data_IF_287983518795
#
_entry.id   IF_287983518795
#
_cell.length_a   1.000
_cell.length_b   1.000
_cell.length_c   1.000
_cell.angle_alpha   90.00
_cell.angle_beta   90.00
_cell.angle_gamma   90.00
#
_symmetry.space_group_name_H-M   'P 1'
#
loop_
_entity.id
_entity.type
_entity.pdbx_description
1 polymer ?
#
# COMPACT_ATOMS: atom_id res chain seq x y z
N UNK A 1 27.72 -9.07 -95.05
CA UNK A 1 27.68 -7.40 -94.36
C UNK A 1 26.44 -8.58 -92.71
N UNK A 2 27.48 -8.69 -92.01
CA UNK A 2 26.45 -9.29 -90.35
C UNK A 2 26.34 -7.93 -89.57
N UNK A 3 25.07 -7.55 -89.30
CA UNK A 3 25.05 -6.58 -88.14
C UNK A 3 24.74 -7.23 -87.29
N UNK A 4 25.93 -6.86 -86.19
CA UNK A 4 25.28 -7.00 -84.55
C UNK A 4 24.66 -6.15 -84.19
N UNK A 5 23.55 -7.05 -83.84
CA UNK A 5 22.71 -6.43 -82.40
C UNK A 5 23.37 -6.72 -80.98
N UNK A 6 23.75 -5.17 -80.89
CA UNK A 6 23.90 -5.20 -78.96
C UNK A 6 22.77 -4.98 -78.27
N UNK A 7 22.19 -6.10 -77.80
CA UNK A 7 20.66 -6.02 -76.31
C UNK A 7 21.66 -5.11 -75.58
N UNK A 8 21.02 -4.23 -75.13
CA UNK A 8 21.60 -3.17 -73.69
C UNK A 8 20.66 -3.95 -72.83
N UNK A 9 20.33 -5.09 -72.12
CA UNK A 9 19.75 -5.67 -70.72
C UNK A 9 19.59 -4.67 -69.46
N UNK A 10 18.68 -3.49 -69.79
CA UNK A 10 18.79 -2.49 -68.40
C UNK A 10 18.06 -3.20 -66.87
N UNK A 11 19.03 -3.90 -66.35
CA UNK A 11 19.06 -4.60 -65.19
C UNK A 11 18.45 -2.90 -64.36
N UNK A 12 16.77 -2.98 -64.03
CA UNK A 12 16.56 -2.25 -62.50
C UNK A 12 16.36 -3.15 -61.58
N UNK A 13 17.21 -2.33 -60.73
CA UNK A 13 17.69 -2.83 -59.68
C UNK A 13 16.33 -2.13 -58.59
N UNK A 14 15.19 -2.68 -58.54
CA UNK A 14 14.12 -2.35 -57.44
C UNK A 14 14.89 -2.76 -56.04
N UNK A 15 15.76 -1.40 -55.36
CA UNK A 15 15.70 -1.76 -54.17
C UNK A 15 14.53 -1.66 -53.33
N UNK A 16 13.89 -3.00 -53.21
CA UNK A 16 12.86 -3.09 -52.13
C UNK A 16 13.83 -2.51 -50.45
N UNK A 17 13.14 -1.39 -50.13
CA UNK A 17 13.41 -1.20 -48.80
C UNK A 17 12.12 -2.01 -48.33
N UNK A 18 12.50 -2.50 -47.19
CA UNK A 18 12.03 -3.47 -46.17
C UNK A 18 11.89 -2.36 -45.25
N UNK A 19 10.66 -1.48 -44.99
CA UNK A 19 10.51 -1.28 -43.76
C UNK A 19 9.91 -2.02 -43.02
N UNK A 20 11.21 -2.38 -42.22
CA UNK A 20 10.57 -3.55 -41.09
C UNK A 20 9.77 -2.34 -40.14
N UNK A 21 8.82 -2.42 -39.95
CA UNK A 21 8.21 -1.82 -38.84
C UNK A 21 8.65 -2.29 -37.51
N UNK A 22 9.75 -1.44 -37.15
CA UNK A 22 10.04 -1.62 -35.97
C UNK A 22 9.56 -1.76 -34.76
N UNK A 23 9.15 -2.87 -34.59
CA UNK A 23 8.43 -3.74 -32.82
C UNK A 23 8.70 -2.90 -32.03
N UNK A 24 7.61 -1.98 -31.50
CA UNK A 24 7.69 -1.69 -30.71
C UNK A 24 7.82 -1.98 -28.96
N UNK A 25 9.00 -1.44 -28.73
CA UNK A 25 9.43 -1.73 -27.49
C UNK A 25 9.11 -1.38 -26.48
N UNK A 26 8.49 -1.97 -25.24
CA UNK A 26 7.79 -1.49 -24.30
C UNK A 26 8.80 -0.43 -23.65
N UNK A 27 8.17 0.40 -22.78
CA UNK A 27 9.18 1.58 -21.78
C UNK A 27 9.47 1.18 -20.58
N UNK A 28 10.43 1.10 -20.35
CA UNK A 28 10.84 1.05 -18.61
C UNK A 28 10.93 1.76 -17.66
N UNK A 29 10.18 1.84 -16.69
CA UNK A 29 10.58 2.41 -15.36
C UNK A 29 11.22 2.11 -14.45
N UNK A 30 11.82 3.94 -14.04
CA UNK A 30 12.24 3.29 -12.88
C UNK A 30 12.37 4.69 -11.75
N UNK A 31 12.31 4.39 -10.28
CA UNK A 31 12.34 5.22 -9.28
C UNK A 31 12.88 5.34 -8.03
N UNK A 32 13.87 6.09 -7.68
CA UNK A 32 13.93 6.01 -5.95
C UNK A 32 14.07 6.68 -5.16
N UNK A 33 13.30 6.77 -3.51
CA UNK A 33 12.73 7.11 -2.96
C UNK A 33 12.54 6.18 -1.94
N UNK A 34 12.84 6.67 -0.73
CA UNK A 34 12.44 5.59 0.76
C UNK A 34 12.45 6.58 1.97
N UNK A 35 12.05 7.83 2.17
CA UNK A 35 12.58 8.85 3.00
C UNK A 35 11.38 8.29 4.42
N UNK A 36 11.84 9.61 4.85
CA UNK A 36 11.07 9.22 6.29
C UNK A 36 10.28 10.73 6.61
N UNK A 37 9.00 10.24 6.39
CA UNK A 37 7.52 11.39 6.31
C UNK A 37 7.51 12.19 7.91
N UNK A 38 7.87 13.75 7.38
CA UNK A 38 7.20 14.64 8.54
C UNK A 38 5.57 15.05 8.07
N UNK A 39 4.92 14.59 9.09
CA UNK A 39 3.43 14.96 9.32
C UNK A 39 3.09 16.41 8.83
N UNK A 40 2.05 17.01 8.08
CA UNK A 40 1.75 18.18 8.19
C UNK A 40 2.26 18.83 6.78
N UNK A 41 3.38 18.02 6.44
CA UNK A 41 4.37 19.05 5.03
C UNK A 41 4.32 18.31 4.36
N UNK A 42 4.34 19.55 2.73
CA UNK A 42 4.73 18.56 1.23
C UNK A 42 5.74 17.95 1.55
N UNK A 43 6.24 17.08 0.67
CA UNK A 43 7.35 16.06 0.47
C UNK A 43 7.06 15.58 -0.88
N UNK A 44 8.48 15.41 -1.71
CA UNK A 44 8.58 15.02 -2.64
C UNK A 44 8.51 13.75 -2.28
N UNK A 45 7.66 12.37 -3.38
CA UNK A 45 7.47 11.25 -3.34
C UNK A 45 8.39 10.58 -3.95
N UNK A 46 9.95 11.51 -4.57
CA UNK A 46 10.94 10.53 -5.58
C UNK A 46 12.24 11.15 -5.37
N UNK A 47 13.12 10.24 -5.33
CA UNK A 47 14.16 11.24 -5.08
C UNK A 47 14.94 11.05 -6.41
N UNK A 48 14.30 10.22 -7.16
CA UNK A 48 14.15 10.44 -8.91
C UNK A 48 13.46 9.63 -9.41
N UNK A 49 13.49 9.63 -10.71
CA UNK A 49 12.76 9.33 -11.52
C UNK A 49 12.69 9.39 -13.28
N UNK A 50 12.76 7.66 -13.49
CA UNK A 50 13.13 8.15 -15.07
C UNK A 50 12.30 6.98 -15.88
N UNK A 51 11.94 7.37 -17.33
CA UNK A 51 11.39 6.17 -18.34
C UNK A 51 12.20 6.17 -18.96
N UNK A 52 12.63 5.00 -19.83
CA UNK A 52 13.42 4.49 -20.70
C UNK A 52 12.66 3.89 -22.03
N UNK A 53 11.99 4.67 -22.95
CA UNK A 53 11.51 3.91 -24.35
C UNK A 53 12.41 4.48 -25.63
N UNK A 54 12.80 3.17 -25.73
CA UNK A 54 13.87 3.27 -27.16
C UNK A 54 13.61 3.75 -28.44
N UNK A 55 12.34 3.68 -28.89
CA UNK A 55 11.39 3.84 -29.94
C UNK A 55 10.76 5.40 -29.91
N UNK A 56 9.72 5.53 -28.42
CA UNK A 56 8.86 6.22 -28.81
C UNK A 56 9.65 7.67 -27.92
N UNK A 57 9.38 8.92 -27.95
CA UNK A 57 9.99 10.30 -27.58
C UNK A 57 8.30 10.66 -26.42
N UNK A 58 7.10 10.01 -26.79
CA UNK A 58 5.63 10.55 -26.24
C UNK A 58 5.00 9.60 -25.84
N UNK A 59 4.16 9.42 -24.54
CA UNK A 59 3.45 8.28 -24.51
C UNK A 59 2.02 9.41 -23.83
N UNK A 60 1.15 8.30 -23.68
CA UNK A 60 -0.50 8.99 -23.45
C UNK A 60 -1.06 9.46 -22.15
N UNK A 61 -0.49 8.70 -20.99
CA UNK A 61 -0.14 9.27 -19.68
C UNK A 61 0.73 8.48 -19.09
N UNK A 62 0.99 8.77 -17.58
CA UNK A 62 1.74 8.04 -16.50
C UNK A 62 0.65 7.94 -15.25
N UNK A 63 -0.08 7.39 -14.71
CA UNK A 63 -0.15 7.30 -13.23
C UNK A 63 0.64 6.98 -11.85
N UNK A 64 -0.01 7.89 -10.95
CA UNK A 64 0.42 7.42 -9.97
C UNK A 64 -0.17 7.83 -8.47
N UNK A 65 -0.34 6.04 -8.22
CA UNK A 65 -1.37 6.02 -6.53
C UNK A 65 -0.47 6.35 -5.52
N UNK A 66 -1.27 6.22 -4.84
CA UNK A 66 -0.70 5.80 -3.44
C UNK A 66 -1.24 4.63 -3.46
N UNK A 67 -0.47 3.87 -3.52
CA UNK A 67 -0.71 2.43 -3.60
C UNK A 67 -1.42 1.30 -2.35
N UNK A 68 -0.48 1.71 -0.98
CA UNK A 68 -0.74 1.19 0.34
C UNK A 68 -0.72 2.43 1.41
N UNK A 69 -1.42 2.02 1.88
CA UNK A 69 -1.89 3.21 3.38
C UNK A 69 -2.85 5.03 2.87
N UNK A 70 -3.47 4.48 2.00
CA UNK A 70 -4.07 5.97 1.47
C UNK A 70 -5.35 6.22 2.35
N UNK A 71 -5.35 7.17 2.83
CA UNK A 71 -6.29 7.90 3.79
C UNK A 71 -7.32 8.80 2.78
N UNK A 72 -8.41 8.60 2.15
CA UNK A 72 -9.50 9.08 1.59
C UNK A 72 -9.86 10.57 1.52
N UNK A 73 -9.74 11.78 1.23
CA UNK A 73 -9.94 12.62 2.15
C UNK A 73 -8.82 13.14 3.29
N UNK A 74 -7.89 13.02 3.24
CA UNK A 74 -6.49 13.51 3.85
C UNK A 74 -5.41 13.80 3.06
N UNK A 75 -5.10 12.45 2.55
CA UNK A 75 -3.99 12.48 1.77
C UNK A 75 -4.32 12.70 0.21
N UNK A 76 -3.09 14.07 -0.29
CA UNK A 76 -3.39 14.27 -1.94
C UNK A 76 -1.87 14.18 -2.28
N UNK A 77 -1.85 14.11 -3.52
CA UNK A 77 -0.86 13.89 -4.60
C UNK A 77 -0.92 15.41 -5.11
N UNK A 78 0.19 15.72 -5.25
CA UNK A 78 0.08 17.40 -6.34
C UNK A 78 1.41 17.46 -7.12
N UNK A 79 1.16 17.95 -8.12
CA UNK A 79 2.59 18.91 -8.74
C UNK A 79 2.32 19.80 -8.77
N UNK A 80 3.72 20.27 -8.57
CA UNK A 80 4.16 22.01 -7.99
C UNK A 80 5.01 22.29 -9.38
N UNK A 81 5.65 23.16 -9.35
CA UNK A 81 6.64 23.81 -9.90
C UNK A 81 5.36 24.24 -11.60
N UNK A 82 6.00 24.49 -12.49
CA UNK A 82 5.64 25.17 -13.60
C UNK A 82 6.00 24.11 -14.70
N UNK A 83 5.40 23.14 -15.20
CA UNK A 83 4.96 22.17 -16.28
C UNK A 83 3.66 22.48 -17.25
N UNK A 84 4.33 23.64 -18.32
CA UNK A 84 3.26 24.34 -19.44
C UNK A 84 2.60 22.81 -20.01
N UNK A 85 3.58 21.91 -20.35
CA UNK A 85 3.06 20.88 -21.44
C UNK A 85 2.28 19.24 -20.68
N UNK A 86 2.16 20.24 -19.13
CA UNK A 86 1.72 18.97 -18.69
C UNK A 86 0.17 19.07 -17.91
N UNK A 87 -0.37 18.40 -18.02
CA UNK A 87 -2.27 18.44 -17.12
C UNK A 87 -1.74 16.98 -16.61
N UNK A 88 -2.61 17.28 -15.02
CA UNK A 88 -2.85 16.60 -14.41
C UNK A 88 -4.41 16.13 -14.25
N UNK A 89 -4.76 15.09 -13.40
CA UNK A 89 -6.10 15.01 -12.68
C UNK A 89 -5.96 13.91 -11.41
N UNK A 90 -6.68 14.27 -10.24
CA UNK A 90 -6.77 13.77 -9.10
C UNK A 90 -7.72 12.77 -8.82
N UNK A 91 -7.87 11.79 -9.06
CA UNK A 91 -9.04 11.05 -8.55
C UNK A 91 -8.84 10.48 -7.03
N UNK A 92 -9.91 10.91 -5.80
CA UNK A 92 -9.94 10.68 -4.70
C UNK A 92 -10.29 9.26 -4.63
N UNK A 93 -11.27 8.59 -5.23
CA UNK A 93 -11.60 7.52 -5.15
C UNK A 93 -10.46 6.72 -4.90
N UNK A 94 -9.68 6.41 -5.97
CA UNK A 94 -8.72 5.32 -6.10
C UNK A 94 -7.08 6.15 -4.96
N UNK A 95 -7.28 7.61 -4.99
CA UNK A 95 -5.62 8.34 -4.08
C UNK A 95 -4.31 8.41 -5.99
N UNK A 96 -5.71 8.32 -6.55
CA UNK A 96 -4.54 8.25 -8.09
C UNK A 96 -3.98 9.57 -8.81
N UNK A 97 -2.83 10.22 -9.28
CA UNK A 97 -3.28 11.15 -10.46
C UNK A 97 -2.84 10.68 -11.20
N UNK A 98 -3.18 11.19 -12.43
CA UNK A 98 -3.03 11.05 -13.80
C UNK A 98 -2.24 12.31 -14.06
N UNK A 99 -0.49 11.46 -14.71
CA UNK A 99 -0.08 12.90 -15.55
C UNK A 99 -0.22 12.91 -17.18
N UNK A 100 -1.07 13.76 -18.02
CA UNK A 100 -1.01 13.65 -19.53
C UNK A 100 -0.50 15.43 -19.88
N UNK A 101 -0.48 15.32 -21.41
CA UNK A 101 -0.37 16.08 -21.81
C UNK A 101 -1.77 17.19 -21.55
N UNK A 102 -1.73 18.97 -21.97
CA UNK A 102 -2.72 19.56 -22.10
C UNK A 102 -4.27 19.19 -22.81
N UNK A 103 -4.99 18.79 -22.12
CA UNK A 103 -6.52 18.37 -23.00
C UNK A 103 -6.57 16.92 -23.27
N UNK A 104 -6.04 16.42 -22.23
CA UNK A 104 -5.59 14.51 -22.08
C UNK A 104 -4.74 14.25 -23.43
N UNK A 105 -4.08 14.77 -24.37
CA UNK A 105 -3.52 14.55 -24.98
C UNK A 105 -1.51 14.04 -24.71
N UNK A 106 -0.94 12.93 -25.56
CA UNK A 106 0.51 12.65 -25.37
C UNK A 106 1.02 13.59 -24.73
N UNK A 107 2.26 13.67 -24.13
CA UNK A 107 3.15 14.63 -23.49
C UNK A 107 4.62 13.68 -24.02
N UNK A 108 5.49 14.45 -23.86
CA UNK A 108 7.05 14.32 -23.86
C UNK A 108 7.21 13.36 -22.78
N UNK A 109 7.69 12.45 -23.27
CA UNK A 109 8.31 11.90 -22.01
C UNK A 109 9.32 12.21 -20.70
N UNK A 110 10.71 13.61 -21.77
CA UNK A 110 10.88 14.24 -20.89
C UNK A 110 10.24 15.43 -20.17
N UNK A 111 9.15 15.96 -20.30
CA UNK A 111 8.40 16.65 -19.85
C UNK A 111 7.46 15.91 -18.80
N UNK A 112 7.33 14.55 -18.71
CA UNK A 112 6.48 13.63 -17.79
C UNK A 112 7.48 13.59 -16.98
N UNK A 113 8.79 13.22 -17.06
CA UNK A 113 9.82 12.65 -16.15
C UNK A 113 10.06 14.08 -15.29
N UNK A 114 10.27 15.36 -15.85
CA UNK A 114 10.07 16.43 -15.31
C UNK A 114 9.36 16.59 -14.13
N UNK A 115 8.02 16.35 -15.07
CA UNK A 115 6.35 16.62 -13.72
C UNK A 115 6.74 15.81 -12.56
N UNK A 116 7.27 14.01 -12.49
CA UNK A 116 6.89 13.34 -11.79
C UNK A 116 8.03 13.48 -10.70
N UNK A 117 9.34 14.46 -10.78
CA UNK A 117 10.17 14.57 -10.17
C UNK A 117 9.60 15.99 -8.93
N UNK A 118 8.37 16.22 -9.12
CA UNK A 118 7.91 17.72 -9.16
C UNK A 118 6.83 17.49 -8.11
N UNK A 119 6.24 16.01 -8.03
CA UNK A 119 5.00 16.01 -7.34
C UNK A 119 5.18 15.38 -6.02
N UNK A 120 4.61 16.27 -5.30
CA UNK A 120 4.59 16.14 -3.63
C UNK A 120 3.55 15.99 -3.29
N UNK A 121 3.73 14.79 -2.11
CA UNK A 121 2.53 13.88 -1.33
C UNK A 121 2.47 15.06 -0.19
N UNK A 122 1.24 15.25 0.24
CA UNK A 122 0.67 15.98 2.07
C UNK A 122 -0.51 15.22 2.31
N UNK A 123 -0.48 15.41 3.91
CA UNK A 123 -1.69 14.33 4.12
C UNK A 123 -1.83 15.76 5.68
N UNK A 124 -3.36 15.90 5.36
CA UNK A 124 -3.86 16.59 6.51
C UNK A 124 -4.08 15.90 8.02
N UNK A 125 -3.79 14.30 7.96
CA UNK A 125 -3.65 13.70 9.42
C UNK A 125 -2.02 13.81 10.13
N UNK A 126 -2.52 14.29 11.45
CA UNK A 126 -1.41 14.58 11.80
C UNK A 126 -0.71 13.11 12.47
N UNK A 127 -1.32 12.30 12.45
CA UNK A 127 -0.75 11.26 12.90
C UNK A 127 0.24 10.24 11.47
N UNK A 128 1.16 9.98 11.50
CA UNK A 128 2.27 9.62 10.21
C UNK A 128 1.83 8.31 9.85
N UNK A 129 1.51 7.89 8.77
CA UNK A 129 1.57 6.72 8.15
C UNK A 129 2.45 6.41 6.85
N UNK A 130 3.15 5.17 7.11
CA UNK A 130 3.64 5.18 5.65
C UNK A 130 2.64 4.91 4.66
N UNK A 131 3.46 5.31 3.67
CA UNK A 131 2.81 5.73 2.20
C UNK A 131 4.04 4.80 1.41
N UNK A 132 3.19 3.86 0.36
CA UNK A 132 3.88 3.72 -0.73
C UNK A 132 3.10 3.75 -2.22
N UNK A 133 4.10 4.54 -3.33
CA UNK A 133 3.18 5.76 -4.69
C UNK A 133 3.81 4.28 -5.66
N UNK A 134 3.72 4.07 -6.27
CA UNK A 134 2.88 3.31 -7.49
C UNK A 134 3.39 4.22 -8.55
N UNK A 135 4.10 4.14 -9.53
CA UNK A 135 4.35 4.84 -11.03
C UNK A 135 3.71 3.69 -12.23
N UNK A 136 3.06 3.85 -12.59
CA UNK A 136 2.47 3.20 -13.66
C UNK A 136 2.67 3.65 -15.11
N UNK A 137 2.59 2.79 -16.11
CA UNK A 137 2.08 3.22 -17.57
C UNK A 137 1.30 2.47 -17.81
N UNK A 138 -0.25 2.73 -18.59
CA UNK A 138 -1.04 2.14 -18.51
C UNK A 138 -2.36 2.21 -16.85
N UNK A 139 -3.74 2.26 -16.69
CA UNK A 139 -4.65 2.61 -16.02
C UNK A 139 -4.76 2.24 -14.83
N UNK A 140 -4.19 0.69 -15.11
CA UNK A 140 -4.52 -0.45 -14.09
C UNK A 140 -3.74 -0.22 -13.06
N UNK A 141 -4.26 -0.42 -11.33
CA UNK A 141 -3.75 -0.03 -10.18
C UNK A 141 -2.63 -1.22 -10.07
N UNK A 142 -1.65 -0.67 -9.27
CA UNK A 142 -0.33 -1.56 -9.40
C UNK A 142 0.05 -1.73 -7.70
N UNK A 143 -0.11 -3.10 -7.19
CA UNK A 143 0.52 -3.43 -5.90
C UNK A 143 1.84 -3.92 -5.71
N UNK A 144 2.85 -3.32 -5.60
CA UNK A 144 4.28 -3.52 -5.62
C UNK A 144 4.51 -4.73 -4.48
N UNK A 145 3.74 -4.84 -3.42
CA UNK A 145 4.10 -6.26 -2.70
C UNK A 145 3.92 -7.57 -2.99
N UNK A 146 3.02 -7.33 -4.00
CA UNK A 146 2.62 -8.74 -4.83
C UNK A 146 3.30 -8.71 -6.51
N UNK A 147 3.52 -7.53 -7.11
CA UNK A 147 3.78 -7.04 -8.37
C UNK A 147 2.79 -7.15 -9.61
N UNK A 148 1.72 -7.31 -9.22
CA UNK A 148 0.27 -7.45 -9.51
C UNK A 148 -0.58 -5.89 -9.68
N UNK A 149 -1.07 -5.84 -10.74
CA UNK A 149 -2.30 -4.87 -11.12
C UNK A 149 -3.97 -5.30 -10.96
N UNK A 150 -4.42 -4.22 -10.53
CA UNK A 150 -5.94 -4.79 -10.59
C UNK A 150 -6.85 -3.50 -11.54
N UNK A 151 -7.95 -4.04 -11.77
CA UNK A 151 -8.88 -3.19 -12.57
C UNK A 151 -9.92 -3.88 -11.98
N UNK A 152 -11.52 -2.57 -11.95
CA UNK A 152 -12.25 -2.64 -11.14
C UNK A 152 -12.84 -2.80 -12.81
N UNK A 153 -14.02 -3.68 -13.59
CA UNK A 153 -14.69 -3.64 -14.64
C UNK A 153 -16.27 -3.57 -14.62
N UNK A 154 -16.73 -2.27 -14.88
CA UNK A 154 -18.20 -1.70 -14.97
C UNK A 154 -19.39 -2.97 -15.67
N UNK A 155 -19.75 -3.85 -15.02
CA UNK A 155 -20.39 -4.90 -15.75
C UNK A 155 -22.03 -4.96 -14.86
N UNK A 156 -22.88 -4.18 -15.24
CA UNK A 156 -24.17 -4.11 -14.82
C UNK A 156 -24.68 -5.33 -14.90
N UNK A 157 -25.52 -6.14 -13.42
CA UNK A 157 -26.00 -7.50 -13.79
C UNK A 157 -25.37 -8.61 -14.00
N UNK A 158 -24.10 -8.47 -14.28
CA UNK A 158 -23.24 -9.31 -15.00
C UNK A 158 -23.34 -11.03 -13.50
N UNK A 159 -23.53 -12.21 -14.16
CA UNK A 159 -23.06 -13.34 -12.69
C UNK A 159 -21.81 -13.82 -12.67
N UNK A 160 -21.63 -14.33 -11.65
CA UNK A 160 -20.43 -14.60 -11.04
C UNK A 160 -19.87 -15.50 -12.40
N UNK A 161 -20.40 -16.64 -12.81
CA UNK A 161 -19.34 -17.45 -13.61
C UNK A 161 -19.26 -16.22 -15.10
N UNK A 162 -20.38 -15.80 -15.51
CA UNK A 162 -19.67 -14.97 -16.82
C UNK A 162 -19.00 -13.68 -16.29
N UNK A 163 -18.76 -13.33 -15.18
CA UNK A 163 -17.41 -12.33 -14.50
C UNK A 163 -15.94 -13.03 -14.59
N UNK A 164 -16.17 -14.27 -13.79
CA UNK A 164 -15.00 -15.17 -14.28
C UNK A 164 -14.65 -15.54 -15.76
N UNK A 165 -15.57 -16.23 -16.15
CA UNK A 165 -15.30 -16.41 -18.18
C UNK A 165 -14.89 -15.31 -18.74
N UNK A 166 -14.97 -13.78 -18.71
CA UNK A 166 -14.70 -12.74 -19.04
C UNK A 166 -13.23 -12.21 -18.40
N UNK A 167 -13.20 -12.05 -17.02
CA UNK A 167 -11.87 -11.98 -16.98
C UNK A 167 -10.79 -12.76 -17.14
N UNK A 168 -10.62 -14.06 -17.37
CA UNK A 168 -9.86 -15.15 -18.10
C UNK A 168 -9.95 -15.16 -19.36
N UNK A 169 -10.66 -14.30 -20.09
CA UNK A 169 -10.24 -13.39 -21.45
C UNK A 169 -9.56 -11.89 -21.80
N UNK A 170 -9.51 -11.69 -20.36
CA UNK A 170 -8.99 -10.34 -20.81
C UNK A 170 -6.94 -10.36 -20.49
N UNK A 171 -6.61 -9.40 -21.01
CA UNK A 171 -5.04 -9.64 -21.06
C UNK A 171 -4.54 -8.10 -20.34
N UNK A 172 -3.48 -7.89 -19.87
CA UNK A 172 -3.03 -6.39 -19.72
C UNK A 172 -1.41 -6.70 -19.78
N UNK A 173 -1.31 -5.88 -21.17
CA UNK A 173 0.15 -6.16 -21.47
C UNK A 173 0.55 -7.52 -21.65
N UNK A 174 -0.01 -9.06 -22.05
CA UNK A 174 0.20 -9.77 -22.09
C UNK A 174 -0.31 -10.58 -21.35
N UNK A 175 0.05 -10.06 -19.60
CA UNK A 175 -0.57 -10.97 -17.96
C UNK A 175 -2.11 -11.44 -18.77
N UNK A 176 -2.20 -12.50 -18.30
CA UNK A 176 -3.48 -13.07 -18.27
C UNK A 176 -4.50 -12.82 -17.17
N UNK A 177 -5.89 -12.48 -17.15
CA UNK A 177 -6.74 -11.92 -16.45
C UNK A 177 -7.29 -12.73 -15.23
N UNK A 178 -7.57 -12.84 -14.12
CA UNK A 178 -8.85 -13.57 -13.64
C UNK A 178 -9.54 -12.85 -12.76
N UNK A 179 -10.80 -13.23 -11.91
CA UNK A 179 -11.46 -12.50 -10.87
C UNK A 179 -10.26 -12.48 -10.08
N UNK A 180 -10.11 -11.22 -9.36
CA UNK A 180 -9.21 -11.33 -7.86
C UNK A 180 -9.11 -12.03 -7.15
N UNK A 181 -7.95 -12.83 -6.42
CA UNK A 181 -8.18 -13.38 -5.36
C UNK A 181 -7.01 -12.22 -4.28
N UNK A 182 -7.60 -11.91 -3.08
CA UNK A 182 -7.61 -11.23 -1.81
C UNK A 182 -6.94 -11.77 -1.08
N UNK A 183 -5.69 -11.65 -0.28
CA UNK A 183 -4.62 -12.39 0.01
C UNK A 183 -3.99 -11.56 1.49
N UNK A 184 -4.19 -10.27 1.27
CA UNK A 184 -3.81 -9.50 2.38
C UNK A 184 -4.77 -8.33 2.24
N UNK A 185 -4.45 -7.05 3.52
CA UNK A 185 -5.17 -6.01 3.54
C UNK A 185 -5.06 -4.62 2.16
N UNK A 186 -3.73 -4.64 2.26
CA UNK A 186 -3.20 -4.06 0.98
C UNK A 186 -4.00 -4.28 -0.37
N UNK A 187 -4.11 -5.36 -0.70
CA UNK A 187 -4.99 -6.35 -1.73
C UNK A 187 -6.23 -6.35 -2.06
N UNK A 188 -6.99 -5.72 -0.72
CA UNK A 188 -8.53 -5.85 -0.29
C UNK A 188 -8.42 -4.00 -0.47
N UNK A 189 -7.73 -3.09 0.26
CA UNK A 189 -7.31 -2.17 0.23
C UNK A 189 -7.68 -1.32 -1.28
N UNK A 190 -6.72 -1.90 -2.66
CA UNK A 190 -6.53 -1.42 -3.57
C UNK A 190 -7.48 -1.73 -4.58
N UNK A 191 -8.05 -2.96 -4.28
CA UNK A 191 -9.55 -3.31 -4.87
C UNK A 191 -10.53 -2.33 -4.24
N UNK A 192 -11.02 -2.13 -3.19
CA UNK A 192 -11.92 -1.71 -2.85
C UNK A 192 -12.21 -0.27 -3.15
N UNK A 193 -10.75 0.43 -3.72
CA UNK A 193 -10.67 2.22 -3.62
C UNK A 193 -11.34 2.53 -4.81
N UNK A 194 -11.27 0.83 -5.79
CA UNK A 194 -11.28 1.57 -7.48
C UNK A 194 -12.96 1.09 -7.29
N UNK A 195 -14.05 0.10 -7.15
CA UNK A 195 -15.57 -0.02 -6.77
C UNK A 195 -16.25 1.10 -6.98
N UNK A 196 -16.92 1.07 -8.07
CA UNK A 196 -18.12 2.09 -8.05
C UNK A 196 -19.32 1.39 -8.25
N UNK A 197 -19.52 0.58 -7.24
CA UNK A 197 -20.59 -0.45 -6.64
C UNK A 197 -19.97 -1.94 -6.18
N UNK A 198 -20.80 -2.85 -5.40
CA UNK A 198 -20.79 -3.90 -5.12
C UNK A 198 -20.49 -4.61 -6.38
N UNK A 199 -19.07 -5.60 -6.98
CA UNK A 199 -18.27 -6.33 -7.65
C UNK A 199 -17.56 -7.67 -7.00
N UNK A 200 -17.73 -8.43 -7.89
CA UNK A 200 -17.22 -10.07 -7.80
C UNK A 200 -15.65 -9.86 -7.81
N UNK A 201 -15.58 -10.74 -6.72
CA UNK A 201 -14.09 -11.64 -6.58
C UNK A 201 -14.20 -13.54 -6.58
N UNK A 202 -12.81 -13.70 -6.79
CA UNK A 202 -12.16 -15.09 -7.18
C UNK A 202 -12.50 -16.34 -6.07
N UNK A 203 -13.62 -16.16 -5.04
CA UNK A 203 -13.78 -17.12 -4.25
C UNK A 203 -15.57 -17.44 -4.24
N UNK A 204 -15.19 -18.53 -3.89
CA UNK A 204 -16.69 -19.12 -3.67
C UNK A 204 -16.52 -20.90 -2.98
N UNK A 205 -17.82 -21.24 -2.54
CA UNK A 205 -17.89 -22.75 -1.47
C UNK A 205 -18.78 -23.31 -1.99
N UNK A 206 -19.25 -23.32 -3.43
CA UNK A 206 -19.96 -24.21 -3.87
C UNK A 206 -19.87 -25.63 -4.13
N UNK A 207 -18.67 -25.89 -3.87
CA UNK A 207 -18.22 -27.26 -3.98
C UNK A 207 -18.54 -28.20 -2.07
N UNK A 208 -18.19 -27.20 -1.41
CA UNK A 208 -18.63 -27.62 0.07
C UNK A 208 -18.96 -25.90 0.84
N UNK A 209 -20.21 -26.31 1.36
CA UNK A 209 -20.74 -25.37 2.35
C UNK A 209 -20.08 -25.01 3.27
N UNK A 210 -19.94 -23.56 3.47
CA UNK A 210 -18.89 -23.12 3.90
C UNK A 210 -17.29 -23.36 4.38
N UNK A 211 -16.94 -23.41 3.12
CA UNK A 211 -15.80 -24.14 2.66
C UNK A 211 -15.30 -23.13 1.97
N UNK A 212 -15.01 -22.22 2.04
CA UNK A 212 -14.29 -20.93 1.75
C UNK A 212 -13.44 -21.00 0.37
N UNK A 213 -12.89 -20.90 -0.44
CA UNK A 213 -11.79 -21.21 -1.28
C UNK A 213 -11.54 -20.10 -2.59
N UNK A 214 -10.81 -19.58 -2.93
CA UNK A 214 -10.00 -19.27 -4.41
C UNK A 214 -10.15 -20.47 -5.11
N UNK A 215 -10.68 -19.50 -6.11
CA UNK A 215 -10.75 -20.52 -7.06
C UNK A 215 -10.73 -20.19 -8.72
N UNK A 216 -10.06 -18.92 -8.91
CA UNK A 216 -9.29 -18.17 -9.85
C UNK A 216 -7.82 -18.06 -9.66
N UNK A 217 -6.91 -17.49 -10.80
CA UNK A 217 -5.99 -17.20 -10.23
C UNK A 217 -5.05 -18.52 -10.06
N UNK A 218 -3.70 -18.00 -9.39
CA UNK A 218 -2.41 -18.57 -8.99
C UNK A 218 -2.97 -19.32 -7.65
N UNK A 219 -3.65 -18.82 -7.23
CA UNK A 219 -4.11 -19.12 -5.92
C UNK A 219 -5.48 -20.45 -5.70
N UNK A 220 -5.81 -20.32 -7.25
CA UNK A 220 -6.91 -21.54 -6.99
C UNK A 220 -7.20 -22.85 -6.25
N UNK A 221 -7.72 -23.47 -5.74
CA UNK A 221 -7.83 -24.43 -4.84
C UNK A 221 -7.16 -23.91 -3.33
N UNK A 222 -7.12 -22.72 -3.06
CA UNK A 222 -6.52 -22.18 -1.73
C UNK A 222 -7.78 -22.12 -0.94
N UNK A 223 -7.56 -22.93 0.21
CA UNK A 223 -8.69 -23.08 1.01
C UNK A 223 -8.73 -21.24 2.10
N UNK A 224 -9.51 -20.29 2.23
CA UNK A 224 -8.91 -19.48 2.91
C UNK A 224 -9.89 -18.95 4.51
N UNK A 225 -11.42 -19.79 4.04
CA UNK A 225 -12.11 -19.23 5.89
C UNK A 225 -12.80 -20.57 5.64
N UNK A 226 -13.44 -20.77 7.00
CA UNK A 226 -13.79 -22.24 7.25
C UNK A 226 -15.41 -21.50 8.16
N UNK A 227 -16.87 -22.48 8.11
CA UNK A 227 -18.12 -21.72 8.43
C UNK A 227 -18.51 -20.91 7.92
N UNK A 228 -19.80 -19.93 8.47
CA UNK A 228 -20.72 -18.61 8.15
C UNK A 228 -19.90 -18.25 9.10
N UNK A 229 -21.11 -16.78 9.64
CA UNK A 229 -20.83 -15.49 10.11
C UNK A 229 -19.52 -16.12 11.32
N UNK A 230 -20.17 -17.08 11.98
CA UNK A 230 -19.22 -18.08 13.51
C UNK A 230 -18.26 -18.31 12.80
N UNK A 231 -17.60 -19.02 11.53
CA UNK A 231 -16.70 -19.52 11.10
C UNK A 231 -15.21 -18.44 11.48
N UNK A 232 -14.06 -18.66 11.10
CA UNK A 232 -12.92 -18.10 11.07
C UNK A 232 -12.17 -18.54 9.95
N UNK A 233 -10.90 -17.55 9.85
CA UNK A 233 -10.26 -17.59 8.48
C UNK A 233 -8.87 -18.90 8.82
N UNK A 234 -8.79 -19.44 7.68
CA UNK A 234 -7.78 -20.89 7.57
C UNK A 234 -6.11 -19.81 9.04
N UNK A 235 -5.57 -20.61 9.71
CA UNK A 235 -4.52 -19.74 9.78
C UNK A 235 -3.47 -19.46 9.40
N UNK A 236 -2.78 -18.34 8.65
CA UNK A 236 -2.04 -17.45 7.74
C UNK A 236 -2.94 -16.99 6.58
N UNK A 237 -4.27 -17.23 6.69
CA UNK A 237 -4.98 -16.49 5.59
C UNK A 237 -5.54 -15.27 6.10
N UNK A 238 -5.80 -14.41 4.88
CA UNK A 238 -7.13 -13.22 5.36
C UNK A 238 -8.08 -13.27 4.53
N UNK A 239 -9.16 -12.96 5.65
CA UNK A 239 -10.61 -13.19 4.74
C UNK A 239 -10.75 -11.38 5.88
N UNK A 240 -11.85 -10.60 5.14
CA UNK A 240 -12.50 -9.37 5.31
C UNK A 240 -13.65 -9.34 5.30
N UNK A 241 -14.91 -10.34 5.95
CA UNK A 241 -15.99 -10.64 5.58
C UNK A 241 -16.74 -9.66 6.51
N UNK A 242 -17.89 -8.69 5.63
CA UNK A 242 -18.45 -8.12 6.61
C UNK A 242 -19.63 -8.88 7.90
N UNK A 243 -19.86 -7.74 8.60
CA UNK A 243 -20.98 -7.72 9.91
C UNK A 243 -21.97 -8.86 10.02
N UNK A 244 -21.58 -10.26 10.40
CA UNK A 244 -22.52 -11.58 9.89
C UNK A 244 -22.59 -12.03 8.63
N UNK A 245 -21.60 -12.22 7.60
CA UNK A 245 -20.98 -12.55 7.32
C UNK A 245 -19.82 -13.53 6.96
N UNK A 246 -20.25 -14.25 6.11
CA UNK A 246 -21.47 -15.41 4.83
C UNK A 246 -22.32 -15.97 6.06
N UNK A 247 -23.24 -15.65 5.01
CA UNK A 247 -24.41 -15.98 6.06
C UNK A 247 -25.15 -17.04 5.43
N UNK A 248 -24.99 -17.21 4.17
CA UNK A 248 -26.15 -18.18 2.73
C UNK A 248 -27.85 -17.70 3.19
N UNK A 249 -28.12 -16.64 3.75
CA UNK A 249 -29.20 -16.19 4.16
C UNK A 249 -30.03 -15.78 2.72
N UNK A 250 -31.15 -15.60 3.07
CA UNK A 250 -32.51 -15.02 3.10
C UNK A 250 -32.99 -14.90 1.94
N UNK A 251 -32.99 -16.17 1.09
CA UNK A 251 -34.63 -16.22 0.00
C UNK A 251 -35.29 -18.14 0.26
N UNK A 252 -36.17 -18.16 1.12
CA UNK A 252 -36.98 -19.24 1.26
C UNK A 252 -37.74 -19.66 -0.09
N UNK A 253 -37.89 -18.67 -1.12
CA UNK A 253 -39.01 -18.86 -2.20
C UNK A 253 -37.94 -19.46 -3.31
N UNK A 254 -36.77 -19.01 -3.79
CA UNK A 254 -36.14 -19.71 -4.88
C UNK A 254 -34.64 -20.40 -3.93
N UNK A 255 -34.27 -21.47 -4.60
CA UNK A 255 -33.52 -22.65 -3.72
C UNK A 255 -31.91 -22.19 -4.38
N UNK A 256 -31.77 -20.64 -4.05
CA UNK A 256 -29.96 -20.20 -4.29
C UNK A 256 -29.42 -20.38 -3.18
N UNK A 257 -28.34 -20.92 -2.87
CA UNK A 257 -27.63 -20.82 -1.77
C UNK A 257 -26.80 -19.60 -2.35
N UNK A 258 -25.89 -19.05 -1.34
CA UNK A 258 -25.03 -17.74 -1.63
C UNK A 258 -23.76 -18.41 -1.84
N UNK A 259 -23.23 -18.74 -2.71
CA UNK A 259 -21.70 -19.65 -3.09
C UNK A 259 -20.97 -18.67 -3.41
N UNK A 260 -20.85 -17.35 -3.66
CA UNK A 260 -20.49 -16.34 -4.53
C UNK A 260 -19.71 -15.07 -4.25
N UNK A 261 -18.25 -14.58 -3.28
CA UNK A 261 -17.72 -13.84 -2.67
C UNK A 261 -17.93 -12.44 -3.62
N UNK A 262 -18.79 -11.45 -3.04
CA UNK A 262 -17.91 -10.01 -3.61
C UNK A 262 -17.76 -8.71 -2.95
N UNK A 263 -16.87 -8.20 -3.10
CA UNK A 263 -16.72 -7.16 -2.52
C UNK A 263 -17.74 -5.91 -2.19
N UNK A 264 -17.74 -5.18 -1.47
CA UNK A 264 -18.95 -4.22 -0.58
C UNK A 264 -18.29 -3.00 -1.01
N UNK A 265 -19.71 -2.26 -1.10
CA UNK A 265 -19.59 -0.74 -1.07
C UNK A 265 -20.04 -0.25 0.40
N UNK A 266 -20.07 1.49 0.31
CA UNK A 266 -20.96 2.13 1.59
C UNK A 266 -22.41 1.31 1.91
N UNK A 267 -23.53 0.93 0.52
CA UNK A 267 -24.58 1.24 0.01
C UNK A 267 -25.01 -0.28 0.67
N UNK A 268 -24.24 -1.11 0.95
CA UNK A 268 -24.07 -2.71 1.47
C UNK A 268 -23.38 -2.62 2.64
N UNK A 269 -22.34 -2.48 3.11
CA UNK A 269 -21.75 -2.59 4.24
C UNK A 269 -20.61 -1.68 4.57
N UNK A 270 -19.71 -2.38 5.13
CA UNK A 270 -18.30 -1.87 5.19
C UNK A 270 -17.79 -1.62 4.23
N UNK A 271 -17.23 -0.76 3.40
CA UNK A 271 -16.32 -0.49 2.11
C UNK A 271 -14.88 -1.57 1.98
N UNK A 272 -15.23 -2.02 1.08
CA UNK A 272 -14.10 -3.31 0.62
C UNK A 272 -14.50 -4.07 1.98
N UNK A 273 -15.00 -4.54 2.61
CA UNK A 273 -16.00 -5.92 3.64
C UNK A 273 -16.07 -6.66 2.44
N UNK A 274 -16.75 -8.02 2.31
CA UNK A 274 -17.05 -9.50 1.28
C UNK A 274 -18.73 -9.77 2.30
N UNK A 275 -19.02 -10.02 1.38
CA UNK A 275 -20.80 -10.69 1.21
C UNK A 275 -20.49 -12.11 0.22
N UNK A 276 -21.61 -13.08 0.86
CA UNK A 276 -21.77 -13.79 -0.30
C UNK A 276 -22.79 -13.60 -0.96
N UNK A 277 -23.25 -14.34 -1.96
CA UNK A 277 -24.08 -13.98 -2.99
C UNK A 277 -24.95 -15.01 -3.94
N UNK A 278 -25.95 -15.70 -4.78
CA UNK A 278 -26.09 -16.37 -5.36
C UNK A 278 -25.63 -15.90 -7.12
N UNK A 279 -25.00 -16.48 -7.71
CA UNK A 279 -24.48 -16.73 -9.16
C UNK A 279 -25.04 -15.46 -9.65
N UNK A 280 -26.55 -15.06 -9.63
CA UNK A 280 -27.18 -14.13 -10.39
C UNK A 280 -26.85 -12.80 -9.60
N UNK A 281 -26.39 -13.14 -8.56
CA UNK A 281 -26.00 -11.72 -7.84
C UNK A 281 -27.79 -11.50 -6.83
N UNK A 282 -27.27 -10.33 -6.29
CA UNK A 282 -28.37 -9.42 -5.35
C UNK A 282 -29.45 -8.91 -6.04
N UNK A 283 -30.83 -8.20 -5.27
CA UNK A 283 -31.43 -7.13 -5.77
C UNK A 283 -31.16 -5.58 -5.13
N UNK A 284 -31.19 -4.69 -5.68
CA UNK A 284 -30.95 -3.10 -5.45
C UNK A 284 -29.41 -2.40 -4.86
N UNK A 285 -28.78 -2.61 -4.44
CA UNK A 285 -27.52 -2.41 -3.71
C UNK A 285 -27.02 -3.80 -3.73
N UNK A 286 -27.42 -5.00 -3.36
CA UNK A 286 -26.56 -6.19 -3.88
C UNK A 286 -26.21 -6.44 -5.41
N UNK A 287 -27.10 -5.47 -6.36
CA UNK A 287 -27.39 -6.27 -7.56
C UNK A 287 -25.65 -5.91 -7.88
N UNK A 288 -25.17 -6.64 -9.03
CA UNK A 288 -23.58 -6.63 -9.15
C UNK A 288 -23.37 -5.48 -10.30
N UNK A 289 -22.37 -4.22 -9.91
CA UNK A 289 -22.11 -3.65 -10.67
C UNK A 289 -20.94 -3.65 -11.51
N UNK A 290 -20.16 -4.71 -11.19
CA UNK A 290 -18.83 -5.28 -12.00
C UNK A 290 -18.30 -6.08 -11.32
N UNK A 291 -16.86 -6.66 -11.59
CA UNK A 291 -15.91 -7.39 -10.75
C UNK A 291 -14.43 -6.76 -10.95
N UNK A 292 -13.98 -7.42 -10.09
CA UNK A 292 -12.48 -6.87 -9.67
C UNK A 292 -11.71 -8.30 -10.93
N UNK A 293 -10.60 -7.57 -11.60
CA UNK A 293 -9.64 -8.51 -12.52
C UNK A 293 -8.86 -8.13 -11.94
N UNK A 294 -7.79 -8.87 -11.29
CA UNK A 294 -6.12 -9.04 -11.08
C UNK A 294 -5.44 -9.78 -12.35
N UNK A 295 -4.26 -9.07 -12.65
CA UNK A 295 -3.22 -9.61 -13.63
C UNK A 295 -2.09 -10.06 -13.00
N UNK A 296 -1.76 -11.26 -13.38
CA UNK A 296 0.01 -11.39 -12.62
C UNK A 296 0.00 -12.65 -11.94
N UNK A 297 1.10 -13.24 -11.91
CA UNK A 297 1.20 -14.28 -11.13
C UNK A 297 1.35 -15.49 -11.95
N UNK A 298 0.69 -15.61 -13.54
CA UNK A 298 -0.03 -16.59 -14.00
C UNK A 298 1.08 -17.69 -14.71
N UNK A 299 1.05 -18.59 -14.91
CA UNK A 299 2.07 -19.80 -15.59
C UNK A 299 2.13 -19.02 -17.00
N UNK A 300 3.47 -17.85 -17.61
CA UNK A 300 3.26 -18.16 -18.55
C UNK A 300 3.15 -16.00 -18.61
N UNK A 301 3.19 -16.06 -17.82
CA UNK A 301 3.33 -14.29 -18.02
C UNK A 301 4.35 -13.76 -18.07
N UNK A 302 4.13 -12.53 -19.40
CA UNK A 302 5.31 -11.91 -19.31
C UNK A 302 6.02 -11.19 -18.13
N UNK A 303 7.34 -10.98 -17.84
CA UNK A 303 7.87 -10.44 -16.59
C UNK A 303 7.47 -8.49 -17.42
N UNK A 304 6.97 -7.60 -16.76
CA UNK A 304 6.99 -6.00 -17.41
C UNK A 304 7.61 -5.13 -16.26
N UNK A 305 8.30 -4.13 -17.10
CA UNK A 305 9.07 -3.29 -15.97
C UNK A 305 8.28 -1.79 -16.47
N UNK A 306 6.65 -2.00 -16.81
CA UNK A 306 6.24 -0.76 -16.75
C UNK A 306 5.37 -0.04 -15.48
N UNK A 307 5.59 -0.89 -14.60
CA UNK A 307 5.67 0.00 -13.00
C UNK A 307 7.30 -0.19 -12.26
N UNK A 308 7.04 1.05 -11.21
CA UNK A 308 8.27 0.99 -10.13
C UNK A 308 7.28 1.92 -9.12
N UNK A 309 7.96 1.65 -7.57
CA UNK A 309 7.59 2.01 -6.77
C UNK A 309 8.58 2.88 -5.95
N UNK A 310 8.05 3.84 -5.14
CA UNK A 310 9.18 4.67 -3.40
C UNK A 310 8.13 4.38 -2.51
N UNK A 311 8.07 5.06 -1.09
CA UNK A 311 7.56 5.08 -0.13
C UNK A 311 8.10 6.66 0.90
N UNK A 312 6.92 6.72 1.53
CA UNK A 312 7.48 7.59 2.64
C UNK A 312 7.15 6.49 3.55
N UNK A 313 8.11 7.06 5.00
CA UNK A 313 8.10 5.90 5.98
C UNK A 313 7.60 6.43 7.12
N UNK A 314 6.72 6.28 7.72
CA UNK A 314 6.13 7.00 8.97
C UNK A 314 7.27 6.76 9.76
N UNK A 315 7.65 7.46 11.13
CA UNK A 315 9.01 7.39 12.11
C UNK A 315 8.18 6.32 12.90
N UNK A 316 8.89 5.21 13.19
CA UNK A 316 8.06 4.33 14.17
C UNK A 316 9.38 4.09 15.29
N UNK A 317 9.07 4.79 16.27
CA UNK A 317 9.58 4.83 17.45
C UNK A 317 9.06 3.58 18.94
N UNK A 318 10.17 2.95 19.25
CA UNK A 318 9.93 1.85 20.08
C UNK A 318 10.59 2.06 21.65
N UNK A 319 9.89 2.70 22.54
CA UNK A 319 10.05 2.82 23.46
C UNK A 319 10.08 2.25 25.34
N UNK A 320 11.43 1.74 25.49
CA UNK A 320 11.32 1.33 27.17
C UNK A 320 11.04 1.94 28.28
N UNK A 321 10.39 2.09 28.86
CA UNK A 321 9.99 2.74 29.98
C UNK A 321 11.10 2.13 31.46
N UNK A 322 10.84 2.35 32.50
CA UNK A 322 11.80 1.93 33.38
C UNK A 322 10.64 1.86 34.47
N UNK A 323 10.39 1.34 35.68
CA UNK A 323 9.58 1.15 36.95
C UNK A 323 10.68 0.22 37.84
N UNK A 324 11.39 0.72 38.68
CA UNK A 324 11.65 0.50 39.90
C UNK A 324 12.72 1.08 40.71
N UNK A 325 13.82 0.62 41.15
CA UNK A 325 14.43 1.64 42.37
C UNK A 325 15.22 2.12 41.72
N UNK A 326 16.29 3.34 42.05
CA UNK A 326 16.44 4.13 41.58
C UNK A 326 18.31 3.56 41.46
N UNK A 327 18.84 2.68 42.17
CA UNK A 327 20.23 1.81 42.14
C UNK A 327 19.80 0.31 41.24
N UNK A 328 18.71 0.70 40.62
CA UNK A 328 18.43 -0.63 39.75
C UNK A 328 18.25 0.06 37.81
N UNK A 329 18.24 1.68 38.05
CA UNK A 329 18.58 2.38 36.86
C UNK A 329 19.61 2.16 35.91
N UNK A 330 19.38 1.47 34.81
CA UNK A 330 20.18 1.89 33.84
C UNK A 330 20.29 2.02 32.72
N UNK A 331 18.91 3.42 33.19
CA UNK A 331 18.70 3.88 31.30
C UNK A 331 17.47 3.89 30.69
N UNK A 332 17.13 4.81 29.98
CA UNK A 332 15.96 4.62 29.20
C UNK A 332 16.70 4.19 27.73
N UNK A 333 15.35 3.55 27.03
CA UNK A 333 15.96 3.28 25.68
C UNK A 333 14.88 3.34 24.93
N UNK A 334 15.02 4.14 23.71
CA UNK A 334 14.54 4.31 22.88
C UNK A 334 14.95 4.13 21.42
N UNK A 335 14.37 3.46 20.42
CA UNK A 335 15.03 3.31 18.96
C UNK A 335 13.75 3.82 18.15
N UNK A 336 14.33 3.35 16.73
CA UNK A 336 13.89 4.19 15.31
C UNK A 336 14.33 3.51 14.35
N UNK A 337 13.90 2.76 13.37
CA UNK A 337 14.10 1.92 12.38
C UNK A 337 15.33 2.57 11.47
N UNK A 338 15.42 3.80 11.17
CA UNK A 338 15.85 4.52 10.49
C UNK A 338 16.95 5.96 10.92
N UNK A 339 16.37 6.26 11.70
CA UNK A 339 17.19 7.86 12.62
C UNK A 339 17.58 7.13 14.20
N UNK A 340 18.86 8.49 14.59
CA UNK A 340 19.03 8.77 15.42
C UNK A 340 17.63 9.30 16.47
N UNK A 341 18.00 8.81 17.60
CA UNK A 341 17.01 9.15 18.47
C UNK A 341 17.19 10.39 19.37
N UNK A 342 16.67 11.58 18.94
CA UNK A 342 16.95 12.69 19.95
C UNK A 342 16.08 13.12 21.22
N UNK A 343 16.91 13.40 22.12
CA UNK A 343 16.06 13.33 23.85
C UNK A 343 15.88 15.09 24.31
N UNK A 344 14.50 15.09 24.82
CA UNK A 344 14.33 16.35 25.06
C UNK A 344 14.16 16.14 26.49
N UNK A 345 14.13 17.32 27.40
CA UNK A 345 14.03 17.81 29.11
C UNK A 345 12.61 18.24 29.04
N UNK A 346 11.88 18.12 27.84
CA UNK A 346 10.36 18.79 27.31
C UNK A 346 9.40 18.69 26.60
N UNK A 347 8.42 18.49 26.59
CA UNK A 347 7.35 18.51 25.33
C UNK A 347 7.59 19.11 23.96
N UNK A 348 7.87 20.63 24.34
CA UNK A 348 7.94 21.37 23.60
C UNK A 348 8.87 22.56 24.27
N UNK A 349 9.82 23.20 23.05
CA UNK A 349 10.82 24.01 23.15
C UNK A 349 11.65 23.93 24.28
N UNK A 350 12.08 22.54 24.85
CA UNK A 350 13.20 21.93 25.39
C UNK A 350 13.93 22.02 24.64
N UNK A 351 15.37 21.90 26.03
CA UNK A 351 16.98 21.79 25.18
C UNK A 351 16.78 20.39 24.60
N UNK A 352 17.70 19.73 24.04
CA UNK A 352 17.78 18.75 23.29
C UNK A 352 19.71 18.86 24.52
N UNK A 353 18.86 17.28 25.17
CA UNK A 353 20.54 16.50 26.03
C UNK A 353 21.01 15.42 26.26
N UNK A 354 20.11 14.54 25.04
CA UNK A 354 20.86 13.77 24.89
C UNK A 354 20.80 13.21 23.14
N UNK A 355 21.39 12.60 22.66
CA UNK A 355 21.19 11.55 21.40
C UNK A 355 22.07 10.24 21.22
N UNK A 356 21.04 9.65 20.59
CA UNK A 356 21.29 8.16 20.69
C UNK A 356 20.04 7.11 21.61
N UNK A 357 20.51 5.64 21.69
CA UNK A 357 19.15 4.74 22.10
C UNK A 357 19.42 4.72 23.15
N UNK A 358 19.91 5.21 23.95
CA UNK A 358 19.81 4.73 25.29
C UNK A 358 20.13 6.05 26.31
N UNK A 359 20.06 5.94 26.69
CA UNK A 359 19.67 7.63 27.53
C UNK A 359 19.69 7.23 28.88
N UNK A 360 21.35 7.36 29.84
CA UNK A 360 21.31 7.01 31.29
C UNK A 360 21.61 8.39 32.52
N UNK A 361 20.35 9.21 32.51
CA UNK A 361 20.84 10.41 33.26
C UNK A 361 20.73 9.94 34.83
N UNK A 362 21.68 10.82 35.42
CA UNK A 362 21.57 10.65 37.32
C UNK A 362 20.03 10.98 37.40
N UNK A 363 19.60 10.24 38.02
CA UNK A 363 18.07 10.52 38.48
C UNK A 363 17.38 10.30 39.89
N UNK A 364 17.07 10.79 41.17
CA UNK A 364 16.60 10.15 42.09
C UNK A 364 15.19 10.11 42.16
N UNK A 365 14.23 10.71 41.01
CA UNK A 365 13.11 10.65 41.60
C UNK A 365 12.43 9.88 40.14
N UNK A 366 11.07 10.17 40.21
CA UNK A 366 10.21 10.05 38.90
C UNK A 366 10.67 11.05 37.64
N UNK A 367 10.52 11.11 36.40
CA UNK A 367 11.32 11.81 35.28
C UNK A 367 10.67 11.70 34.34
N UNK A 368 10.34 12.06 33.45
CA UNK A 368 9.91 12.30 32.05
C UNK A 368 10.98 12.65 31.33
N UNK A 369 11.36 12.72 29.77
CA UNK A 369 11.90 12.75 28.73
C UNK A 369 11.26 12.90 27.86
N UNK A 370 11.35 13.57 26.74
CA UNK A 370 10.70 13.25 25.27
C UNK A 370 11.52 13.01 24.26
N UNK A 371 11.00 11.89 23.55
CA UNK A 371 11.68 11.83 22.19
C UNK A 371 11.18 11.75 21.06
N UNK A 372 12.27 12.21 19.92
CA UNK A 372 11.92 12.09 18.51
C UNK A 372 12.98 11.48 17.60
N UNK A 373 12.65 11.03 16.50
CA UNK A 373 13.42 10.77 15.51
C UNK A 373 14.05 11.68 14.74
N UNK A 374 13.68 12.87 14.96
CA UNK A 374 14.18 14.08 14.15
C UNK A 374 14.82 14.78 14.42
N UNK A 375 15.75 15.69 14.08
CA UNK A 375 16.76 16.70 14.52
C UNK A 375 16.16 17.77 14.45
N UNK A 376 16.61 19.09 15.66
CA UNK A 376 15.88 20.05 15.17
C UNK A 376 15.69 21.04 14.12
N UNK A 377 14.36 21.17 13.88
CA UNK A 377 14.23 21.79 12.66
C UNK A 377 13.99 20.61 11.45
N UNK A 378 14.14 19.87 11.50
CA UNK A 378 13.91 18.73 10.27
C UNK A 378 12.34 18.34 10.10
N UNK A 379 11.75 18.59 11.48
CA UNK A 379 9.97 18.17 11.20
C UNK A 379 9.38 18.39 12.85
N UNK A 380 9.66 20.03 12.66
CA UNK A 380 8.88 20.66 13.85
C UNK A 380 7.33 20.33 14.05
N UNK A 381 6.45 19.31 13.45
CA UNK A 381 5.25 19.25 13.51
C UNK A 381 5.00 18.07 14.19
N UNK A 382 6.10 16.89 13.94
CA UNK A 382 6.41 15.72 14.85
C UNK A 382 6.36 16.27 16.23
N UNK A 383 5.16 15.26 17.21
CA UNK A 383 4.93 15.40 18.28
C UNK A 383 6.22 14.60 19.05
N UNK A 384 6.89 15.13 19.76
CA UNK A 384 7.83 14.56 20.74
C UNK A 384 7.11 13.08 21.30
N UNK A 385 7.47 11.97 21.93
CA UNK A 385 7.03 10.99 22.34
C UNK A 385 7.42 11.11 24.00
N UNK A 386 6.51 11.08 25.11
CA UNK A 386 7.45 10.78 26.24
C UNK A 386 7.53 9.60 26.63
N UNK A 387 8.37 9.28 27.46
CA UNK A 387 9.48 8.16 28.04
C UNK A 387 9.56 8.75 29.82
N UNK A 388 9.18 7.72 30.57
CA UNK A 388 9.04 7.97 31.86
C UNK A 388 9.77 6.56 32.77
N UNK A 389 11.09 7.48 33.26
CA UNK A 389 11.67 6.62 34.21
C UNK A 389 10.69 6.67 35.52
N UNK A 390 10.35 5.90 35.94
CA UNK A 390 9.37 5.69 37.34
C UNK A 390 10.54 5.30 38.25
N UNK A 391 10.72 6.18 39.69
CA UNK A 391 11.13 5.95 40.51
C UNK A 391 10.96 5.30 41.65
N UNK A 392 10.36 4.20 41.88
CA UNK A 392 9.37 3.65 43.21
C UNK A 392 10.83 4.44 44.43
N UNK A 393 9.82 4.77 45.40
CA UNK A 393 10.48 5.25 46.91
C UNK A 393 11.05 3.41 47.62
N UNK A 394 11.58 3.32 47.95
CA UNK A 394 12.36 2.69 48.99
C UNK A 394 11.22 2.29 50.35
N UNK A 395 11.45 0.91 50.90
CA UNK A 395 10.37 1.12 51.95
C UNK A 395 10.89 2.07 52.98
N UNK A 396 9.92 2.88 53.89
CA UNK A 396 10.36 3.72 55.27
C UNK A 396 10.56 2.69 56.06
N UNK A 397 11.66 2.72 56.94
CA UNK A 397 12.06 1.93 58.02
C UNK A 397 10.85 1.78 58.70
N UNK A 398 10.69 0.98 59.78
CA UNK A 398 10.02 1.07 60.75
C UNK A 398 10.52 0.87 62.02
N UNK A 399 11.99 0.45 62.30
CA UNK A 399 12.87 0.14 63.16
C UNK A 399 14.23 1.34 62.50
N UNK A 400 14.80 1.66 64.17
CA UNK A 400 15.98 2.53 63.93
C UNK A 400 17.51 1.91 63.48
N UNK A 401 17.30 0.67 63.71
CA UNK A 401 18.00 -0.40 62.98
C UNK A 401 18.46 -0.75 61.76
N UNK A 402 17.35 -0.62 61.04
CA UNK A 402 17.41 -0.68 59.62
C UNK A 402 18.00 0.18 59.28
N UNK A 403 18.80 0.15 58.18
CA UNK A 403 19.46 0.68 57.09
C UNK A 403 18.47 0.59 55.70
N UNK A 404 17.43 1.46 54.90
CA UNK A 404 16.94 1.43 54.19
C UNK A 404 17.71 2.11 53.19
N UNK A 405 18.29 1.17 51.54
CA UNK A 405 18.98 1.70 50.46
C UNK A 405 17.76 1.61 49.40
N UNK A 406 16.91 2.67 49.23
CA UNK A 406 16.34 2.64 48.30
C UNK A 406 14.97 1.58 47.91
N UNK A 407 15.94 0.53 47.73
CA UNK A 407 15.06 -0.86 47.35
C UNK A 407 15.54 -1.89 47.64
N UNK A 408 16.67 -1.85 48.53
CA UNK A 408 16.68 -3.18 49.81
C UNK A 408 17.14 -2.30 50.94
N UNK A 409 16.76 -3.18 52.00
CA UNK A 409 17.40 -3.00 53.71
C UNK A 409 18.33 -3.78 54.14
N UNK A 410 19.41 -3.69 54.79
CA UNK A 410 20.19 -4.56 55.53
C UNK A 410 19.45 -4.00 57.11
N UNK A 411 19.07 -5.46 57.36
CA UNK A 411 18.73 -5.57 58.89
C UNK A 411 20.52 -5.71 59.57
N UNK A 412 21.02 -4.54 60.20
CA UNK A 412 22.38 -4.84 61.04
C UNK A 412 22.14 -5.89 62.46
N UNK A 413 20.94 -6.14 63.40
CA UNK A 413 21.66 -6.50 64.24
C UNK A 413 19.96 -7.40 65.05
N UNK A 414 19.69 -8.43 64.64
CA UNK A 414 18.50 -9.20 65.48
C UNK A 414 18.54 -9.50 66.63
N UNK A 415 18.15 -8.60 67.25
CA UNK A 415 18.33 -8.81 68.98
C UNK A 415 16.95 -9.16 69.37
N UNK A 416 17.23 -10.70 69.99
CA UNK A 416 16.07 -11.73 70.47
C UNK A 416 16.21 -11.59 71.57
N UNK A 417 15.37 -10.64 72.52
CA UNK A 417 15.05 -10.80 73.48
C UNK A 417 14.67 -12.57 74.39
#
# INVERSE_FOLDING_TARGET
MIRLLVNILFILIFSINFIYAQDNQPPVISSDGNETYCPLTQQNITTSFNIEDPDDTTMDALYIQISTGYLSGEDQLTLTGSHPNIATFWNTLEGKLEITGPGGNPANISDIIAAVNDVVFYSSNPVPSSKTFSFTIGDANYLPSTGHYYVFVDDLDITWTAARDQAETMTYYGLQGYLATILSEEENQISAEQITGVGWIGANDEDVEGVWNWVTGPEAGTNFWNGNFTGSAVVGMYANWNNNEPNDCCDDTISSEENYAHITDNSVGIVGSWNDLPEEGGWDNFQAKGFIVEYGGMPGDPELNLSSSTSLNAPNITIEQFVGCNNEFTGLTATSSNNDIYWYDSETAGSLIYTGNVYNPDISTTTTYWVTPFSEGECDNFSRIPITATITPGPTPINPNVTVDQCTYTIEELVTD
#
